data_IF_751223836260
#
_entry.id   IF_751223836260
#
_cell.length_a   1.000
_cell.length_b   1.000
_cell.length_c   1.000
_cell.angle_alpha   90.00
_cell.angle_beta   90.00
_cell.angle_gamma   90.00
#
_symmetry.space_group_name_H-M   'P 1'
#
loop_
_entity.id
_entity.type
_entity.pdbx_description
1 polymer ?
#
# COMPACT_ATOMS: atom_id res chain seq x y z
N UNK A 1 -5.37 12.81 -2.67
CA UNK A 1 -4.91 13.72 -3.77
C UNK A 1 -4.36 14.97 -3.50
N UNK A 2 -4.95 15.70 -3.08
CA UNK A 2 -4.10 16.91 -2.94
C UNK A 2 -2.78 17.14 -1.30
N UNK A 3 -3.02 16.26 -0.59
CA UNK A 3 -1.94 15.83 0.44
C UNK A 3 -0.37 15.48 -0.09
N UNK A 4 -1.13 14.65 -1.11
CA UNK A 4 0.40 13.59 -2.15
C UNK A 4 1.55 14.36 -3.01
N UNK A 5 0.20 15.88 -3.07
CA UNK A 5 1.12 16.78 -4.08
C UNK A 5 2.26 17.30 -3.62
N UNK A 6 2.80 18.05 -2.35
CA UNK A 6 3.99 17.87 -1.51
C UNK A 6 4.79 17.06 -1.67
N UNK A 7 4.66 15.58 -1.82
CA UNK A 7 5.70 14.66 -1.55
C UNK A 7 5.75 14.52 -2.55
N UNK A 8 5.31 14.45 -3.96
CA UNK A 8 5.86 14.04 -5.05
C UNK A 8 6.08 15.49 -5.65
N UNK A 9 5.96 16.63 -5.46
CA UNK A 9 6.99 17.74 -5.59
C UNK A 9 8.45 17.89 -5.44
N UNK A 10 8.12 17.35 -3.73
CA UNK A 10 10.06 17.22 -3.29
C UNK A 10 10.59 16.32 -4.21
N UNK A 11 9.84 15.20 -4.01
CA UNK A 11 10.87 13.94 -4.94
C UNK A 11 10.97 14.55 -6.56
N UNK A 12 10.14 14.83 -7.07
CA UNK A 12 10.69 15.41 -8.31
C UNK A 12 11.58 16.63 -8.47
N UNK A 13 11.98 17.44 -7.49
CA UNK A 13 12.85 18.85 -7.10
C UNK A 13 14.22 17.89 -7.07
N UNK A 14 14.14 16.72 -6.12
CA UNK A 14 15.23 16.34 -5.77
C UNK A 14 16.06 15.53 -6.09
N UNK A 15 15.35 15.00 -7.34
CA UNK A 15 15.81 12.97 -7.98
C UNK A 15 16.90 13.86 -8.65
N UNK A 16 17.64 12.93 -8.65
CA UNK A 16 19.16 13.44 -9.24
C UNK A 16 18.64 13.16 -11.42
N UNK A 17 18.54 13.77 -11.97
CA UNK A 17 17.82 13.20 -12.97
C UNK A 17 18.59 12.48 -14.41
N UNK A 18 20.22 12.73 -13.75
CA UNK A 18 20.27 11.38 -14.54
C UNK A 18 20.80 9.94 -14.11
N UNK A 19 20.81 9.93 -12.94
CA UNK A 19 20.74 8.40 -12.26
C UNK A 19 18.74 7.95 -12.48
N UNK A 20 17.88 8.85 -12.49
CA UNK A 20 16.32 8.47 -12.89
C UNK A 20 16.29 8.16 -14.09
N UNK A 21 17.18 8.85 -15.07
CA UNK A 21 16.99 8.07 -16.49
C UNK A 21 17.09 6.97 -16.79
N UNK A 22 18.24 6.23 -15.89
CA UNK A 22 19.27 5.37 -16.07
C UNK A 22 19.02 4.47 -14.95
N UNK A 23 18.68 4.28 -13.88
CA UNK A 23 18.27 3.34 -12.97
C UNK A 23 19.12 2.34 -12.60
N UNK A 24 20.13 2.75 -12.27
CA UNK A 24 21.35 1.58 -12.29
C UNK A 24 21.05 0.60 -10.85
N UNK A 25 20.87 -1.21 -11.38
CA UNK A 25 20.08 -1.74 -10.88
C UNK A 25 21.22 -2.03 -9.98
N UNK A 26 21.68 -1.53 -8.32
CA UNK A 26 22.77 -2.56 -7.79
C UNK A 26 22.20 -3.10 -6.46
N UNK A 27 23.03 -3.51 -5.77
CA UNK A 27 22.73 -4.48 -4.37
C UNK A 27 24.13 -3.70 -3.62
N UNK A 28 23.89 -3.29 -2.26
CA UNK A 28 24.54 -3.04 -1.32
C UNK A 28 25.23 -4.64 -0.31
N UNK A 29 24.81 -5.74 -1.17
CA UNK A 29 25.48 -6.89 -0.42
C UNK A 29 26.43 -7.86 -0.83
N UNK A 30 27.01 -7.77 0.21
CA UNK A 30 28.64 -8.90 -0.78
C UNK A 30 28.00 -9.56 -1.25
N UNK A 31 29.01 -9.99 -1.92
CA UNK A 31 29.33 -11.32 -3.10
C UNK A 31 29.08 -12.43 -2.20
N UNK A 32 28.33 -13.26 -2.47
CA UNK A 32 27.84 -14.68 -1.93
C UNK A 32 29.47 -15.11 -2.50
N UNK A 33 29.85 -16.33 -1.25
CA UNK A 33 30.95 -17.13 -1.69
C UNK A 33 30.75 -17.97 -2.65
N UNK A 34 29.20 -18.35 -3.12
CA UNK A 34 29.24 -19.27 -4.42
C UNK A 34 29.48 -18.55 -5.55
N UNK A 35 29.25 -17.21 -5.29
CA UNK A 35 29.72 -15.92 -6.58
C UNK A 35 31.49 -15.81 -6.54
N UNK A 36 31.95 -15.87 -5.53
CA UNK A 36 33.25 -15.86 -5.28
C UNK A 36 34.08 -17.16 -6.00
N UNK A 37 33.81 -18.05 -5.78
CA UNK A 37 34.41 -19.48 -6.15
C UNK A 37 34.22 -19.34 -7.94
N UNK A 38 33.64 -19.06 -8.66
CA UNK A 38 33.11 -18.71 -10.02
C UNK A 38 34.31 -17.21 -10.64
N UNK A 39 34.63 -16.43 -9.85
CA UNK A 39 35.76 -15.28 -10.54
C UNK A 39 36.86 -15.84 -10.42
N UNK A 40 38.33 -16.05 -11.42
CA UNK A 40 39.10 -16.39 -11.35
C UNK A 40 40.02 -14.69 -11.20
N UNK A 41 41.19 -14.95 -10.17
CA UNK A 41 42.27 -13.54 -9.72
C UNK A 41 41.51 -12.28 -9.60
N UNK A 42 40.49 -12.11 -8.90
CA UNK A 42 39.88 -11.25 -8.65
C UNK A 42 39.12 -9.59 -9.98
N UNK A 43 38.68 -11.02 -11.43
CA UNK A 43 38.82 -9.99 -12.71
C UNK A 43 37.71 -11.16 -13.11
N UNK A 44 37.09 -9.78 -14.17
CA UNK A 44 36.35 -10.80 -15.49
C UNK A 44 36.73 -9.92 -16.74
N UNK A 45 35.90 -10.49 -17.71
CA UNK A 45 36.21 -10.63 -18.74
C UNK A 45 34.96 -9.79 -19.20
N UNK A 46 34.82 -8.81 -19.77
CA UNK A 46 33.14 -8.08 -20.43
C UNK A 46 33.11 -7.74 -21.98
N UNK A 47 32.68 -7.99 -22.91
CA UNK A 47 32.81 -7.23 -24.03
C UNK A 47 31.93 -6.10 -24.24
N UNK A 48 32.66 -5.64 -24.68
CA UNK A 48 31.97 -3.92 -25.67
C UNK A 48 31.92 -3.96 -26.88
N UNK A 49 30.76 -3.67 -26.97
CA UNK A 49 30.08 -3.46 -28.36
C UNK A 49 29.92 -1.84 -28.69
N UNK A 50 30.41 -1.16 -30.05
CA UNK A 50 29.83 -0.61 -30.42
C UNK A 50 29.94 -0.24 -32.58
N UNK A 51 28.55 -0.33 -32.75
CA UNK A 51 28.27 -0.35 -33.71
C UNK A 51 28.08 -2.34 -34.04
N UNK A 52 29.15 -2.14 -34.75
CA UNK A 52 29.15 -3.80 -35.75
C UNK A 52 30.49 -4.20 -34.56
N UNK A 53 31.47 -3.34 -34.32
CA UNK A 53 32.52 -3.92 -33.54
C UNK A 53 32.68 -4.48 -31.87
N UNK A 54 33.35 -4.87 -31.80
CA UNK A 54 33.40 -5.57 -30.01
C UNK A 54 34.64 -5.97 -29.82
N UNK A 55 35.08 -5.33 -27.75
CA UNK A 55 36.16 -5.43 -28.04
C UNK A 55 36.13 -6.01 -26.30
N UNK A 56 37.28 -7.51 -26.22
CA UNK A 56 37.01 -7.65 -24.72
C UNK A 56 37.84 -7.58 -24.12
N UNK A 57 37.69 -7.15 -22.36
CA UNK A 57 38.51 -6.29 -21.65
C UNK A 57 38.42 -7.16 -20.08
N UNK A 58 39.34 -7.19 -20.24
CA UNK A 58 39.89 -7.63 -18.49
C UNK A 58 39.81 -6.49 -17.65
N UNK A 59 39.04 -6.87 -16.49
CA UNK A 59 38.37 -5.65 -15.42
C UNK A 59 38.72 -6.50 -14.40
N UNK A 60 38.91 -5.29 -13.24
CA UNK A 60 39.01 -5.92 -11.61
C UNK A 60 37.25 -6.19 -11.58
N UNK A 61 36.54 -6.96 -10.43
CA UNK A 61 35.56 -7.01 -10.31
C UNK A 61 35.33 -5.61 -9.15
N UNK A 62 36.44 -4.89 -8.39
CA UNK A 62 36.04 -3.80 -7.54
C UNK A 62 36.39 -2.55 -8.87
N UNK A 63 36.73 -2.70 -10.24
CA UNK A 63 36.85 -1.10 -10.86
C UNK A 63 35.19 -1.30 -10.80
N UNK A 64 35.13 1.08 -11.54
CA UNK A 64 33.57 1.42 -11.37
C UNK A 64 33.25 1.76 -12.37
N UNK A 65 32.43 1.41 -13.10
CA UNK A 65 31.75 1.53 -14.62
C UNK A 65 32.89 2.69 -15.23
N UNK A 66 32.67 4.07 -14.07
CA UNK A 66 33.63 5.09 -15.01
C UNK A 66 34.71 4.64 -15.32
N UNK A 67 35.60 4.15 -14.38
CA UNK A 67 37.26 3.59 -14.72
C UNK A 67 37.25 2.64 -15.36
N UNK A 68 36.21 1.99 -15.66
CA UNK A 68 36.09 0.71 -17.09
C UNK A 68 36.30 1.85 -18.45
N UNK A 69 35.51 2.64 -18.22
CA UNK A 69 34.85 3.94 -19.39
C UNK A 69 36.48 4.36 -20.00
N UNK A 70 36.96 4.90 -18.61
CA UNK A 70 38.56 5.71 -19.10
C UNK A 70 39.91 4.87 -19.72
N UNK A 71 39.44 3.60 -19.16
CA UNK A 71 40.66 2.77 -19.33
C UNK A 71 40.56 2.44 -20.79
N UNK A 72 38.96 2.31 -21.21
CA UNK A 72 38.73 1.96 -22.38
C UNK A 72 38.98 2.20 -23.23
N UNK A 73 38.75 3.77 -23.18
CA UNK A 73 38.83 5.26 -24.10
C UNK A 73 40.65 5.38 -24.20
N UNK A 74 41.39 5.21 -22.62
CA UNK A 74 43.07 5.38 -23.22
C UNK A 74 43.54 4.48 -23.72
N UNK A 75 42.88 2.86 -24.02
CA UNK A 75 43.49 1.38 -24.76
C UNK A 75 43.07 2.10 -26.27
N UNK A 76 42.04 2.54 -26.42
CA UNK A 76 41.30 3.12 -28.00
C UNK A 76 41.70 4.47 -28.83
N UNK A 77 42.59 4.91 -27.72
CA UNK A 77 42.91 6.13 -28.30
C UNK A 77 42.77 6.32 -29.93
N UNK A 78 44.07 5.73 -29.87
CA UNK A 78 44.48 5.41 -31.61
C UNK A 78 43.70 4.87 -32.39
N UNK A 79 42.38 3.84 -32.36
CA UNK A 79 41.07 3.20 -32.72
C UNK A 79 40.15 3.92 -32.94
N UNK A 80 39.77 5.21 -31.90
CA UNK A 80 38.47 5.87 -31.72
C UNK A 80 37.90 5.96 -33.33
N UNK A 81 38.65 5.94 -34.36
CA UNK A 81 38.10 6.42 -36.18
C UNK A 81 37.35 4.65 -36.35
N UNK A 82 37.89 3.35 -35.50
CA UNK A 82 37.30 2.58 -36.15
C UNK A 82 36.18 1.56 -35.08
N UNK A 83 36.09 2.62 -34.43
CA UNK A 83 34.24 2.70 -33.35
C UNK A 83 33.71 3.67 -33.55
N UNK A 84 33.88 4.16 -34.92
CA UNK A 84 32.74 5.08 -35.04
C UNK A 84 32.89 6.59 -34.07
N UNK A 85 33.92 7.31 -33.39
CA UNK A 85 33.51 8.04 -32.17
C UNK A 85 34.48 8.94 -32.43
N UNK A 86 34.09 10.19 -32.36
CA UNK A 86 34.23 11.08 -33.31
C UNK A 86 35.47 11.51 -32.01
N UNK A 87 36.45 12.57 -32.44
CA UNK A 87 37.94 12.95 -31.89
C UNK A 87 37.62 14.15 -30.40
N UNK A 88 36.35 14.41 -30.77
CA UNK A 88 35.80 15.33 -29.58
C UNK A 88 35.26 14.71 -28.69
N UNK A 89 34.68 13.52 -28.92
CA UNK A 89 34.19 12.92 -27.83
C UNK A 89 35.02 12.08 -26.96
N UNK A 90 35.06 11.95 -25.40
CA UNK A 90 35.55 11.57 -24.49
C UNK A 90 34.72 10.53 -23.74
N UNK A 91 35.08 9.44 -22.99
CA UNK A 91 34.63 8.76 -21.88
C UNK A 91 33.26 9.13 -21.21
N UNK A 92 33.15 10.37 -20.84
CA UNK A 92 31.96 11.29 -20.37
C UNK A 92 31.00 11.27 -21.34
N UNK A 93 31.16 11.31 -22.85
CA UNK A 93 29.89 11.24 -23.54
C UNK A 93 28.94 9.69 -23.85
N UNK A 94 29.93 8.56 -22.91
CA UNK A 94 29.20 7.65 -23.21
C UNK A 94 28.74 6.55 -22.11
N UNK A 95 27.89 5.95 -22.17
CA UNK A 95 27.47 5.03 -21.10
C UNK A 95 27.57 3.45 -21.14
N UNK A 96 27.95 2.83 -20.20
CA UNK A 96 27.39 1.04 -20.37
C UNK A 96 26.67 0.73 -20.16
N UNK A 97 25.74 0.10 -21.40
CA UNK A 97 24.05 -0.36 -21.28
C UNK A 97 24.26 -1.96 -21.55
N UNK A 98 23.48 -2.37 -20.70
CA UNK A 98 23.56 -3.99 -20.96
C UNK A 98 22.57 -4.28 -22.50
N UNK A 99 23.26 -4.80 -23.24
CA UNK A 99 22.68 -6.08 -24.62
C UNK A 99 21.41 -6.11 -24.59
N UNK A 100 20.72 -5.31 -25.75
CA UNK A 100 19.61 -6.09 -25.77
C UNK A 100 18.80 -5.54 -24.60
N UNK A 101 18.78 -4.45 -23.67
CA UNK A 101 18.13 -4.10 -22.17
C UNK A 101 18.51 -2.55 -22.51
N UNK A 102 17.29 -2.16 -21.74
CA UNK A 102 17.75 -0.55 -21.18
C UNK A 102 18.10 -0.79 -19.89
N UNK A 103 19.08 -1.56 -19.57
CA UNK A 103 19.85 -1.59 -18.18
C UNK A 103 21.01 -0.77 -18.20
N UNK A 104 21.38 -0.08 -17.40
CA UNK A 104 22.47 0.88 -17.71
C UNK A 104 23.60 0.79 -16.51
N UNK A 105 24.94 0.10 -16.90
CA UNK A 105 26.08 0.04 -16.02
C UNK A 105 26.65 1.38 -15.38
N UNK A 106 26.53 2.24 -14.99
CA UNK A 106 26.91 3.31 -14.28
C UNK A 106 27.38 4.05 -13.24
N UNK A 107 28.52 5.30 -13.07
CA UNK A 107 28.24 5.51 -11.39
C UNK A 107 29.54 5.22 -10.75
N UNK A 108 29.58 5.48 -9.84
CA UNK A 108 30.57 5.14 -8.87
C UNK A 108 30.19 3.61 -8.27
N UNK A 109 29.79 2.71 -8.32
CA UNK A 109 29.75 1.40 -7.65
C UNK A 109 30.57 0.61 -8.29
N UNK A 110 31.19 -0.21 -7.41
CA UNK A 110 32.06 -1.71 -8.09
C UNK A 110 31.31 -2.55 -9.23
N UNK A 111 32.04 -3.00 -10.42
CA UNK A 111 31.22 -3.59 -11.17
C UNK A 111 30.41 -4.71 -10.54
N UNK A 112 31.36 -5.58 -9.38
CA UNK A 112 30.37 -6.86 -8.99
C UNK A 112 29.11 -6.41 -8.58
N UNK A 113 28.66 -5.13 -8.10
CA UNK A 113 27.58 -4.70 -7.38
C UNK A 113 26.21 -4.69 -8.05
N UNK A 114 26.36 -4.37 -9.30
CA UNK A 114 24.78 -4.41 -10.84
C UNK A 114 25.05 -6.13 -10.23
N UNK A 115 23.56 -6.32 -10.35
CA UNK A 115 22.42 -7.32 -10.24
C UNK A 115 23.07 -7.99 -11.76
N UNK A 116 22.74 -7.30 -12.65
CA UNK A 116 23.33 -8.15 -14.43
C UNK A 116 24.63 -8.91 -14.58
N UNK A 117 25.25 -8.08 -13.72
CA UNK A 117 26.74 -8.79 -13.27
C UNK A 117 26.95 -9.92 -12.83
N UNK A 118 26.45 -10.04 -11.26
CA UNK A 118 26.13 -11.10 -10.78
C UNK A 118 25.59 -12.38 -11.38
N UNK A 119 24.71 -12.01 -12.08
CA UNK A 119 23.64 -13.06 -12.86
C UNK A 119 24.18 -13.78 -13.56
N UNK A 120 25.30 -13.08 -14.92
CA UNK A 120 26.00 -13.50 -15.67
C UNK A 120 27.10 -14.93 -14.89
N UNK A 121 27.74 -13.87 -14.16
CA UNK A 121 28.61 -14.64 -13.16
C UNK A 121 28.06 -15.85 -12.57
N UNK A 122 27.12 -15.89 -11.98
CA UNK A 122 26.05 -16.98 -11.44
C UNK A 122 25.80 -18.16 -12.64
N UNK A 123 25.45 -18.01 -13.73
CA UNK A 123 25.15 -18.32 -14.91
C UNK A 123 25.89 -18.92 -15.75
N UNK A 124 27.31 -18.17 -15.50
CA UNK A 124 28.19 -18.92 -16.50
C UNK A 124 28.40 -17.93 -17.61
N UNK A 125 27.45 -16.69 -17.93
CA UNK A 125 27.28 -16.36 -18.91
C UNK A 125 28.21 -15.45 -19.61
N UNK A 126 28.91 -14.75 -20.50
CA UNK A 126 29.17 -13.73 -21.24
C UNK A 126 29.03 -12.15 -20.80
N UNK A 127 29.57 -11.40 -20.56
CA UNK A 127 28.77 -10.27 -20.12
C UNK A 127 29.03 -9.22 -21.69
N UNK A 128 28.07 -8.86 -21.91
CA UNK A 128 28.23 -7.96 -23.50
C UNK A 128 27.39 -6.84 -23.00
N UNK A 129 28.41 -5.90 -23.35
CA UNK A 129 27.52 -4.46 -22.44
C UNK A 129 27.87 -3.68 -24.08
N UNK A 130 26.70 -2.60 -24.25
CA UNK A 130 27.01 -1.69 -25.73
C UNK A 130 27.33 -0.16 -25.03
N UNK A 131 28.63 0.33 -25.62
CA UNK A 131 28.99 1.65 -25.60
C UNK A 131 27.91 2.40 -26.29
N UNK A 132 27.15 3.22 -25.35
CA UNK A 132 25.83 4.27 -25.60
C UNK A 132 25.85 5.30 -25.57
N UNK A 133 25.19 6.01 -26.22
CA UNK A 133 25.08 7.62 -25.75
C UNK A 133 23.86 7.32 -24.54
N UNK A 134 24.14 8.09 -23.40
CA UNK A 134 23.39 8.53 -22.09
C UNK A 134 21.90 9.22 -22.70
N UNK A 135 20.77 8.67 -22.15
CA UNK A 135 19.47 8.86 -22.51
C UNK A 135 19.45 10.73 -21.87
N UNK A 136 18.80 10.99 -22.38
CA UNK A 136 18.34 12.93 -22.43
C UNK A 136 17.33 12.47 -21.42
N UNK A 137 17.89 13.03 -20.17
CA UNK A 137 17.29 13.59 -19.03
C UNK A 137 15.93 14.44 -19.15
N UNK A 138 15.82 15.06 -20.26
CA UNK A 138 14.89 16.21 -20.49
C UNK A 138 13.82 15.21 -20.87
N UNK A 139 13.89 14.21 -21.60
CA UNK A 139 12.66 13.09 -22.00
C UNK A 139 11.86 12.51 -20.57
N UNK A 140 12.09 12.86 -19.73
CA UNK A 140 11.80 12.41 -18.23
C UNK A 140 10.79 13.46 -17.62
N UNK A 141 11.19 14.44 -18.47
CA UNK A 141 10.66 15.86 -17.62
C UNK A 141 9.12 15.71 -17.36
N UNK A 142 8.65 16.17 -16.03
CA UNK A 142 7.12 16.29 -15.81
C UNK A 142 6.41 17.60 -16.12
N UNK A 143 5.16 17.24 -16.45
CA UNK A 143 4.87 18.65 -17.06
C UNK A 143 4.41 18.99 -15.41
N UNK A 144 4.21 20.43 -15.43
CA UNK A 144 3.87 21.50 -14.08
C UNK A 144 2.26 21.39 -14.37
N UNK A 145 1.66 20.28 -13.85
CA UNK A 145 0.33 20.60 -13.11
C UNK A 145 -0.07 21.72 -13.00
N UNK A 146 -0.51 22.74 -13.41
CA UNK A 146 -1.12 23.66 -12.39
C UNK A 146 -2.70 23.38 -12.39
N UNK A 147 -2.78 22.61 -11.52
CA UNK A 147 -4.43 22.11 -10.52
C UNK A 147 -4.39 23.74 -10.28
N UNK A 148 -6.05 24.28 -10.47
CA UNK A 148 -5.98 25.55 -10.07
C UNK A 148 -6.61 25.24 -8.21
N UNK A 149 -5.53 25.66 -7.20
CA UNK A 149 -5.34 25.43 -6.18
C UNK A 149 -7.24 25.60 -5.44
N UNK A 150 -7.71 24.87 -5.68
CA UNK A 150 -9.67 24.81 -5.05
C UNK A 150 -9.49 23.85 -3.56
N UNK A 151 -8.84 25.60 -3.64
CA UNK A 151 -9.63 25.34 -1.30
C UNK A 151 -8.38 25.03 -0.77
N UNK A 152 -7.43 26.08 0.54
CA UNK A 152 -6.72 25.73 1.24
C UNK A 152 -7.30 25.05 2.24
N UNK A 153 -8.26 24.74 2.31
CA UNK A 153 -9.44 23.28 2.97
C UNK A 153 -8.80 23.45 4.70
N UNK A 154 -8.14 24.39 5.21
CA UNK A 154 -7.45 24.48 6.26
C UNK A 154 -7.54 23.28 7.26
N UNK A 155 -8.64 22.89 7.90
CA UNK A 155 -9.24 21.92 8.23
C UNK A 155 -8.47 21.84 9.39
N UNK A 156 -7.59 22.98 10.09
CA UNK A 156 -7.10 22.37 11.40
C UNK A 156 -7.83 22.07 12.59
N UNK A 157 -8.11 20.76 13.29
CA UNK A 157 -7.93 20.82 14.14
C UNK A 157 -7.39 21.40 15.02
N UNK A 158 -7.72 21.94 16.09
CA UNK A 158 -6.87 22.73 17.40
C UNK A 158 -6.58 21.39 18.49
N UNK A 159 -5.63 21.96 19.24
CA UNK A 159 -5.10 21.03 20.14
C UNK A 159 -6.37 21.16 20.97
N UNK A 160 -6.29 20.01 22.21
CA UNK A 160 -6.83 20.20 23.29
C UNK A 160 -7.11 21.61 24.06
N UNK A 161 -6.27 21.79 24.06
CA UNK A 161 -6.23 23.39 25.36
C UNK A 161 -7.18 24.17 24.49
N UNK A 162 -6.84 23.85 23.12
CA UNK A 162 -7.86 25.56 22.17
C UNK A 162 -9.52 24.86 22.28
N UNK A 163 -9.83 23.49 22.26
CA UNK A 163 -11.16 22.89 22.26
C UNK A 163 -11.85 22.84 23.37
N UNK A 164 -10.70 22.73 24.65
CA UNK A 164 -11.71 22.64 25.78
C UNK A 164 -12.66 23.24 26.43
N UNK A 165 -14.34 23.19 26.80
CA UNK A 165 -15.09 23.32 27.21
C UNK A 165 -14.90 23.91 28.92
N UNK A 166 -13.89 23.53 29.34
CA UNK A 166 -13.56 23.95 30.65
C UNK A 166 -13.18 25.71 30.58
N UNK A 167 -13.78 26.11 31.43
CA UNK A 167 -13.34 27.75 31.29
C UNK A 167 -13.64 28.82 30.42
N UNK A 168 -14.69 27.79 29.41
CA UNK A 168 -15.11 28.99 27.99
C UNK A 168 -16.17 29.13 28.02
N UNK A 169 -16.66 30.11 27.32
CA UNK A 169 -18.27 30.34 27.49
C UNK A 169 -19.53 29.76 26.24
N UNK A 170 -19.72 28.46 26.52
CA UNK A 170 -20.92 27.58 26.32
C UNK A 170 -21.39 28.33 24.92
N UNK A 171 -21.63 29.37 24.71
CA UNK A 171 -22.59 29.65 23.72
C UNK A 171 -21.72 30.06 22.52
N UNK A 172 -20.38 30.01 22.56
CA UNK A 172 -19.42 30.27 21.29
C UNK A 172 -18.37 29.28 21.08
N UNK A 173 -18.94 27.95 21.68
CA UNK A 173 -18.11 26.67 21.11
C UNK A 173 -19.05 26.00 19.75
N UNK A 174 -18.05 26.01 18.77
CA UNK A 174 -18.82 25.24 17.76
C UNK A 174 -18.14 23.52 17.64
N UNK A 175 -16.80 23.58 18.53
CA UNK A 175 -16.42 22.57 18.18
C UNK A 175 -15.99 22.35 19.40
N UNK A 176 -15.68 21.01 20.37
CA UNK A 176 -15.60 20.55 21.70
C UNK A 176 -14.30 19.50 21.08
N UNK A 177 -13.37 19.79 22.19
CA UNK A 177 -12.19 17.82 22.46
C UNK A 177 -12.83 16.64 23.05
N UNK A 178 -12.97 15.74 21.89
CA UNK A 178 -13.01 14.41 22.31
C UNK A 178 -12.94 14.16 23.63
N UNK A 179 -11.72 14.73 24.15
CA UNK A 179 -11.38 14.23 25.57
C UNK A 179 -12.27 14.67 26.56
N UNK A 180 -13.19 15.76 26.53
CA UNK A 180 -13.93 16.50 27.10
C UNK A 180 -15.49 15.35 27.43
N UNK A 181 -15.49 14.68 26.57
CA UNK A 181 -16.96 13.72 25.81
C UNK A 181 -16.95 12.60 26.97
N UNK A 182 -17.38 12.62 28.12
CA UNK A 182 -17.45 11.72 29.10
C UNK A 182 -18.45 10.31 29.15
N UNK A 183 -19.37 10.76 27.65
CA UNK A 183 -20.42 10.00 27.44
C UNK A 183 -19.80 8.64 26.72
N UNK A 184 -20.84 7.89 27.00
CA UNK A 184 -20.72 6.60 26.49
C UNK A 184 -20.76 7.03 24.68
N UNK A 185 -20.12 6.00 24.20
CA UNK A 185 -20.68 5.63 22.63
C UNK A 185 -21.41 5.53 22.02
N UNK A 186 -22.43 5.59 21.05
CA UNK A 186 -23.56 4.99 20.88
C UNK A 186 -23.75 5.44 19.07
N UNK A 187 -24.51 3.74 18.43
CA UNK A 187 -24.71 3.74 17.48
C UNK A 187 -26.47 3.66 17.76
N UNK A 188 -26.88 4.13 16.52
CA UNK A 188 -28.34 3.59 16.33
C UNK A 188 -28.45 2.82 14.82
N UNK A 189 -29.18 1.72 15.21
CA UNK A 189 -29.05 0.86 14.22
C UNK A 189 -30.34 1.08 13.74
N UNK A 190 -30.85 1.55 12.05
CA UNK A 190 -31.98 1.66 12.12
C UNK A 190 -32.59 0.74 11.39
N UNK A 191 -32.18 0.11 10.17
CA UNK A 191 -32.20 -1.55 9.09
C UNK A 191 -31.40 -1.98 8.49
N UNK A 192 -31.52 -2.74 7.74
CA UNK A 192 -31.00 -3.38 6.75
C UNK A 192 -32.03 -3.50 5.18
N UNK A 193 -32.01 -3.49 4.41
CA UNK A 193 -32.39 -3.57 3.14
C UNK A 193 -31.47 -4.47 2.50
N UNK A 194 -31.96 -5.44 1.54
CA UNK A 194 -31.66 -6.32 0.49
C UNK A 194 -32.45 -6.50 -1.28
N UNK A 195 -31.70 -6.33 -1.74
CA UNK A 195 -32.71 -6.33 -3.10
C UNK A 195 -32.79 -7.67 -3.44
N UNK A 196 -31.83 -9.26 -2.99
CA UNK A 196 -32.32 -10.16 -3.57
C UNK A 196 -31.88 -11.51 -2.55
N UNK A 197 -32.66 -11.83 -1.50
CA UNK A 197 -32.64 -12.89 -0.31
C UNK A 197 -32.01 -13.92 -0.60
N UNK A 198 -31.31 -14.59 0.16
CA UNK A 198 -30.95 -16.25 0.11
C UNK A 198 -32.14 -16.98 -0.54
N UNK A 199 -31.33 -17.84 -0.99
CA UNK A 199 -32.43 -19.04 -1.09
C UNK A 199 -33.19 -20.26 -0.40
N UNK A 200 -32.42 -19.28 1.36
CA UNK A 200 -32.88 -20.15 2.70
C UNK A 200 -33.97 -19.31 3.34
N UNK A 201 -35.29 -19.29 3.34
CA UNK A 201 -35.93 -17.96 3.87
C UNK A 201 -36.44 -18.46 5.27
N UNK A 202 -35.86 -19.46 5.89
CA UNK A 202 -36.38 -19.66 7.26
C UNK A 202 -35.02 -19.28 8.50
N UNK A 203 -34.27 -18.38 7.69
CA UNK A 203 -33.13 -17.67 8.21
C UNK A 203 -33.08 -16.63 9.36
N UNK A 204 -32.67 -16.33 10.50
CA UNK A 204 -33.00 -15.23 11.66
C UNK A 204 -31.64 -14.11 11.10
N UNK A 205 -32.02 -13.04 11.59
CA UNK A 205 -30.58 -12.14 11.05
C UNK A 205 -30.25 -11.73 12.57
N UNK A 206 -29.41 -10.82 12.93
CA UNK A 206 -29.28 -9.81 13.78
C UNK A 206 -27.42 -8.92 13.18
N UNK A 207 -27.67 -7.59 13.44
CA UNK A 207 -26.41 -6.98 13.46
C UNK A 207 -26.06 -6.98 14.87
N UNK A 208 -24.43 -7.56 14.45
CA UNK A 208 -23.48 -6.98 15.36
C UNK A 208 -22.72 -5.75 14.86
N UNK A 209 -22.28 -4.74 15.87
CA UNK A 209 -21.83 -3.62 16.05
C UNK A 209 -20.49 -3.93 17.01
N UNK A 210 -19.17 -3.86 16.48
CA UNK A 210 -17.83 -3.98 16.90
C UNK A 210 -17.09 -2.28 17.08
N UNK A 211 -16.53 -1.97 18.03
CA UNK A 211 -15.28 -0.80 17.54
C UNK A 211 -14.14 -1.55 17.96
N UNK A 212 -13.79 -1.69 17.30
CA UNK A 212 -12.37 -2.14 16.70
C UNK A 212 -11.07 -1.12 16.50
N UNK A 213 -9.83 -1.63 17.00
CA UNK A 213 -8.85 -0.97 16.85
C UNK A 213 -7.70 -1.58 16.48
N UNK A 214 -7.39 -1.59 15.02
CA UNK A 214 -6.23 -3.11 14.38
C UNK A 214 -7.35 -4.23 14.84
N UNK A 215 -6.42 -5.41 15.24
CA UNK A 215 -7.36 -6.76 15.42
C UNK A 215 -7.95 -7.15 16.78
N UNK A 216 -8.46 -5.85 17.34
CA UNK A 216 -8.39 -5.93 18.96
C UNK A 216 -10.33 -5.58 18.69
N UNK A 217 -11.21 -6.35 19.46
CA UNK A 217 -12.30 -5.71 19.81
C UNK A 217 -12.48 -4.83 21.09
N UNK A 218 -12.35 -3.50 20.82
CA UNK A 218 -13.05 -2.65 22.47
C UNK A 218 -14.22 -2.98 22.82
N UNK A 219 -15.31 -2.47 22.20
CA UNK A 219 -16.59 -3.19 22.73
C UNK A 219 -17.52 -3.34 21.52
N UNK A 220 -18.52 -4.45 21.87
CA UNK A 220 -19.77 -4.99 21.15
C UNK A 220 -20.87 -5.20 21.83
N UNK A 221 -21.67 -5.13 20.88
CA UNK A 221 -23.16 -4.51 20.95
C UNK A 221 -23.86 -5.34 19.86
N UNK A 222 -24.90 -5.98 19.99
CA UNK A 222 -25.87 -6.49 18.84
C UNK A 222 -27.35 -6.31 19.22
N UNK A 223 -28.24 -6.64 18.05
CA UNK A 223 -29.52 -6.50 17.94
C UNK A 223 -29.92 -7.31 18.41
N UNK A 224 -31.28 -7.49 18.62
CA UNK A 224 -32.47 -8.51 18.59
C UNK A 224 -32.19 -9.77 17.23
N UNK A 225 -32.57 -10.78 17.26
CA UNK A 225 -33.24 -11.53 16.20
C UNK A 225 -34.34 -11.12 15.35
N UNK A 226 -34.06 -11.30 14.37
CA UNK A 226 -35.44 -10.78 13.60
C UNK A 226 -35.29 -11.56 12.01
N UNK A 227 -37.04 -12.11 11.74
CA UNK A 227 -36.82 -12.81 10.51
C UNK A 227 -35.77 -12.46 9.41
N UNK A 228 -34.97 -12.90 8.17
CA UNK A 228 -34.80 -11.91 7.38
C UNK A 228 -35.21 -11.99 6.29
N UNK A 229 -35.69 -10.93 5.90
CA UNK A 229 -36.69 -9.99 4.95
C UNK A 229 -35.72 -9.20 3.71
N UNK A 230 -36.40 -8.47 2.80
CA UNK A 230 -35.91 -7.62 2.11
C UNK A 230 -35.81 -7.13 2.76
N UNK A 231 -36.61 -5.94 3.87
CA UNK A 231 -35.86 -5.18 4.42
C UNK A 231 -36.53 -5.60 6.13
N UNK A 232 -35.53 -5.00 6.65
CA UNK A 232 -35.64 -5.70 8.53
C UNK A 232 -35.12 -4.17 9.34
N UNK A 233 -36.21 -3.90 10.04
CA UNK A 233 -36.03 -2.41 10.59
C UNK A 233 -36.07 -2.81 12.42
N UNK A 234 -34.70 -2.30 13.04
CA UNK A 234 -34.15 -2.73 14.14
C UNK A 234 -35.10 -1.05 14.85
N UNK A 235 -34.35 -0.01 14.77
CA UNK A 235 -34.81 1.51 15.14
C UNK A 235 -34.28 1.50 16.74
N UNK A 236 -32.84 0.87 16.64
CA UNK A 236 -32.35 0.85 18.27
C UNK A 236 -31.07 1.14 18.23
N UNK A 237 -30.89 1.80 19.51
CA UNK A 237 -29.73 2.50 20.12
C UNK A 237 -28.60 1.44 20.87
N UNK A 238 -27.64 0.96 19.92
CA UNK A 238 -26.27 0.35 20.70
C UNK A 238 -25.61 1.54 21.13
N UNK A 239 -25.66 0.96 22.61
CA UNK A 239 -25.15 1.97 23.65
C UNK A 239 -23.37 0.97 23.88
N UNK A 240 -21.72 1.61 23.74
CA UNK A 240 -20.97 0.88 24.07
C UNK A 240 -20.55 0.97 25.33
N UNK A 241 -19.56 -0.15 25.97
CA UNK A 241 -19.05 0.22 26.87
C UNK A 241 -17.33 0.83 26.89
N UNK A 242 -17.90 2.00 26.06
CA UNK A 242 -16.65 2.75 25.79
C UNK A 242 -16.68 4.00 25.96
N UNK A 243 -16.00 4.51 26.55
CA UNK A 243 -16.43 6.67 26.62
C UNK A 243 -15.88 7.16 25.22
N UNK A 244 -16.36 8.50 25.10
CA UNK A 244 -16.04 8.71 23.39
C UNK A 244 -14.78 9.23 23.92
N UNK A 245 -14.08 10.39 24.87
CA UNK A 245 -13.00 9.96 24.91
C UNK A 245 -11.81 9.30 25.22
N UNK A 246 -12.55 8.03 25.16
CA UNK A 246 -11.28 6.53 24.93
C UNK A 246 -11.52 6.13 23.71
N UNK A 247 -11.68 6.76 22.81
CA UNK A 247 -12.13 6.18 21.35
C UNK A 247 -10.15 6.51 20.97
N UNK A 248 -9.68 5.12 20.01
CA UNK A 248 -8.42 5.69 19.82
C UNK A 248 -8.35 6.60 17.99
N UNK A 249 -7.59 7.27 18.14
CA UNK A 249 -7.50 7.37 16.01
C UNK A 249 -7.34 6.10 15.24
N UNK A 250 -8.48 5.78 14.65
CA UNK A 250 -8.29 4.93 13.57
C UNK A 250 -9.08 3.62 14.04
N UNK A 251 -9.82 4.07 14.94
CA UNK A 251 -10.77 3.03 15.52
C UNK A 251 -12.15 2.92 14.51
N UNK A 252 -12.05 1.64 14.36
CA UNK A 252 -13.33 1.39 13.19
C UNK A 252 -14.96 0.89 13.83
N UNK A 253 -15.88 1.32 13.71
CA UNK A 253 -17.02 0.77 13.70
C UNK A 253 -17.13 -0.16 12.72
N UNK A 254 -17.03 -1.36 12.95
CA UNK A 254 -17.38 -2.56 11.93
C UNK A 254 -19.06 -3.51 12.24
N UNK A 255 -19.76 -3.41 11.38
CA UNK A 255 -20.79 -3.55 11.65
C UNK A 255 -21.17 -5.06 10.19
N UNK A 256 -21.63 -6.44 11.30
CA UNK A 256 -21.70 -7.46 10.72
C UNK A 256 -22.47 -8.02 10.77
N UNK A 257 -23.40 -8.39 9.69
CA UNK A 257 -24.82 -9.32 9.83
C UNK A 257 -24.36 -10.64 9.60
N UNK A 258 -25.06 -11.32 11.14
CA UNK A 258 -24.92 -12.40 11.07
C UNK A 258 -26.37 -13.46 10.89
N UNK A 259 -26.38 -13.99 10.39
CA UNK A 259 -27.53 -15.23 9.69
C UNK A 259 -27.47 -16.89 11.32
N UNK A 260 -28.99 -17.17 11.48
CA UNK A 260 -28.84 -17.96 12.37
C UNK A 260 -30.07 -18.82 11.91
N UNK A 261 -30.27 -20.01 11.88
CA UNK A 261 -31.36 -20.81 11.96
C UNK A 261 -32.57 -20.54 12.90
N UNK A 262 -33.75 -20.28 12.48
CA UNK A 262 -34.60 -20.16 13.81
C UNK A 262 -34.64 -21.18 14.65
N UNK A 263 -35.43 -20.91 16.06
CA UNK A 263 -35.32 -22.02 16.94
C UNK A 263 -36.37 -22.68 16.47
N UNK A 264 -36.67 -23.94 16.15
CA UNK A 264 -37.73 -24.95 16.67
C UNK A 264 -38.57 -25.03 17.81
N UNK A 265 -39.73 -24.19 17.64
CA UNK A 265 -40.38 -24.72 18.97
C UNK A 265 -40.35 -26.03 18.95
N UNK A 266 -39.44 -26.81 19.61
CA UNK A 266 -39.40 -28.44 20.28
C UNK A 266 -40.80 -28.09 21.35
N UNK A 267 -41.85 -28.69 21.46
CA UNK A 267 -42.98 -28.80 22.37
C UNK A 267 -42.26 -30.08 23.07
N UNK A 268 -41.34 -29.79 23.92
CA UNK A 268 -41.21 -30.63 25.70
C UNK A 268 -41.27 -29.85 26.09
N UNK A 269 -42.00 -30.12 27.28
CA UNK A 269 -42.75 -29.38 28.60
C UNK A 269 -40.85 -30.09 29.54
N UNK A 270 -40.42 -29.10 30.08
CA UNK A 270 -39.90 -29.25 31.05
C UNK A 270 -39.36 -28.03 31.66
N UNK A 271 -39.94 -27.24 32.92
CA UNK A 271 -39.46 -26.13 33.95
C UNK A 271 -37.60 -26.37 34.24
N UNK A 272 -37.00 -25.20 33.54
CA UNK A 272 -36.33 -24.94 34.25
C UNK A 272 -36.28 -23.32 34.02
N UNK A 273 -35.46 -22.51 34.92
CA UNK A 273 -35.49 -21.13 35.21
C UNK A 273 -34.71 -20.25 34.38
N UNK A 274 -34.97 -19.00 34.12
CA UNK A 274 -34.60 -17.34 33.56
C UNK A 274 -33.16 -17.43 33.98
N UNK A 275 -32.40 -17.31 33.57
CA UNK A 275 -30.97 -17.44 33.15
C UNK A 275 -29.97 -17.75 31.95
N UNK A 276 -29.42 -17.02 31.20
CA UNK A 276 -28.43 -17.55 30.26
C UNK A 276 -29.25 -18.03 28.73
N UNK A 277 -30.21 -17.61 28.20
CA UNK A 277 -30.35 -17.80 26.84
C UNK A 277 -29.12 -17.28 25.84
N UNK A 278 -28.04 -18.26 26.25
CA UNK A 278 -27.19 -18.41 24.43
C UNK A 278 -27.20 -19.91 24.23
N UNK A 279 -28.42 -19.67 23.21
CA UNK A 279 -28.79 -21.00 22.39
C UNK A 279 -27.60 -20.35 21.13
N UNK A 280 -26.64 -21.75 21.51
CA UNK A 280 -25.48 -22.15 20.49
C UNK A 280 -26.14 -22.26 18.99
N UNK A 281 -26.83 -21.01 18.13
CA UNK A 281 -26.81 -20.86 16.98
C UNK A 281 -25.76 -20.96 16.13
N UNK A 282 -25.28 -21.91 15.53
CA UNK A 282 -24.45 -21.78 14.35
C UNK A 282 -24.55 -20.64 13.79
N UNK A 283 -23.96 -19.02 14.31
CA UNK A 283 -23.85 -18.02 13.72
C UNK A 283 -23.09 -17.87 12.64
N UNK A 284 -23.22 -17.56 11.44
CA UNK A 284 -22.50 -17.58 10.45
C UNK A 284 -22.52 -15.70 9.50
N UNK A 285 -21.23 -15.45 9.77
CA UNK A 285 -21.40 -14.06 8.92
C UNK A 285 -21.68 -13.68 7.72
N UNK A 286 -22.70 -13.17 7.64
CA UNK A 286 -23.15 -13.02 5.81
C UNK A 286 -22.43 -11.48 5.28
N UNK A 287 -22.89 -10.84 5.94
CA UNK A 287 -21.88 -9.30 5.74
C UNK A 287 -21.34 -8.60 6.14
N UNK A 288 -20.94 -7.43 6.16
CA UNK A 288 -19.94 -6.91 6.70
C UNK A 288 -19.61 -5.58 5.84
N UNK A 289 -19.63 -4.45 7.08
CA UNK A 289 -19.14 -2.93 6.79
C UNK A 289 -18.20 -2.59 7.50
N UNK A 290 -17.35 -1.60 7.43
CA UNK A 290 -16.10 -0.95 8.16
C UNK A 290 -16.33 0.93 8.37
N UNK A 291 -16.67 1.29 9.57
CA UNK A 291 -16.76 2.85 9.26
C UNK A 291 -15.35 3.58 9.86
N UNK A 292 -14.93 4.35 9.42
CA UNK A 292 -13.66 5.13 10.81
C UNK A 292 -14.64 6.09 11.19
N UNK A 293 -14.32 5.89 12.67
CA UNK A 293 -15.21 6.59 13.46
C UNK A 293 -14.73 7.89 13.92
N UNK A 294 -13.25 8.56 13.73
CA UNK A 294 -12.73 9.69 13.61
C UNK A 294 -12.04 9.52 11.89
N UNK A 295 -12.66 10.58 11.77
CA UNK A 295 -12.14 10.80 9.93
C UNK A 295 -10.45 11.46 9.79
N UNK A 296 -10.40 11.89 8.93
CA UNK A 296 -9.51 12.31 8.00
C UNK A 296 -8.98 13.64 8.52
N UNK A 297 -10.16 14.49 9.38
CA UNK A 297 -9.74 15.63 9.82
C UNK A 297 -9.60 15.39 11.29
N UNK A 298 -9.89 14.80 11.82
CA UNK A 298 -10.03 14.26 13.25
C UNK A 298 -11.11 14.45 13.95
N UNK A 299 -12.36 14.38 13.56
CA UNK A 299 -13.45 15.08 14.11
C UNK A 299 -14.30 13.58 13.85
N UNK A 300 -15.06 13.61 15.02
CA UNK A 300 -16.11 12.15 15.36
C UNK A 300 -17.09 12.06 14.46
N UNK A 301 -17.38 11.32 13.64
CA UNK A 301 -18.40 11.26 12.80
C UNK A 301 -19.40 11.41 13.29
N UNK A 302 -20.56 11.46 12.68
CA UNK A 302 -22.14 11.92 13.30
C UNK A 302 -22.93 12.17 11.56
N UNK A 303 -24.16 11.99 12.74
CA UNK A 303 -25.23 11.98 11.49
C UNK A 303 -25.36 10.65 10.76
N UNK A 304 -26.51 11.01 9.72
CA UNK A 304 -26.81 9.85 9.23
C UNK A 304 -26.46 8.60 8.39
N UNK A 305 -25.95 7.51 7.70
CA UNK A 305 -24.85 6.57 7.13
C UNK A 305 -25.80 5.79 6.31
N UNK A 306 -26.19 5.94 4.78
CA UNK A 306 -26.38 4.11 4.11
C UNK A 306 -25.12 3.89 3.95
N UNK A 307 -24.63 2.89 4.55
CA UNK A 307 -23.64 1.36 4.29
C UNK A 307 -23.52 0.54 3.55
N UNK A 308 -23.30 0.73 1.75
CA UNK A 308 -23.47 -0.65 1.47
C UNK A 308 -22.61 -1.83 1.87
N UNK A 309 -22.65 -2.91 1.88
CA UNK A 309 -21.67 -4.10 2.40
C UNK A 309 -21.19 -5.07 2.17
N UNK A 310 -19.75 -5.58 2.18
CA UNK A 310 -19.23 -6.43 1.43
C UNK A 310 -20.12 -8.18 1.74
N UNK A 311 -20.08 -9.05 0.78
CA UNK A 311 -20.85 -10.43 1.37
C UNK A 311 -19.49 -11.34 1.45
N UNK A 312 -19.82 -12.08 2.99
CA UNK A 312 -18.69 -12.89 2.99
C UNK A 312 -18.47 -14.13 1.87
N UNK A 313 -17.60 -14.65 1.05
CA UNK A 313 -17.73 -15.51 0.29
C UNK A 313 -18.10 -16.77 1.25
N UNK A 314 -19.39 -17.22 0.75
CA UNK A 314 -19.60 -18.77 1.28
C UNK A 314 -18.54 -19.80 1.41
N UNK A 315 -18.25 -20.41 2.30
CA UNK A 315 -17.37 -21.83 2.35
C UNK A 315 -18.18 -22.72 1.19
N UNK A 316 -17.76 -22.43 0.19
CA UNK A 316 -18.39 -23.18 -1.15
C UNK A 316 -17.93 -22.19 -2.53
N UNK A 317 -18.01 -21.33 -2.50
CA UNK A 317 -17.92 -20.17 -3.53
C UNK A 317 -16.17 -20.12 -4.40
N UNK A 318 -15.27 -20.38 -3.35
CA UNK A 318 -13.98 -20.05 -4.23
C UNK A 318 -13.48 -21.12 -5.09
N UNK A 319 -14.56 -21.71 -5.78
CA UNK A 319 -14.08 -22.20 -7.30
C UNK A 319 -14.74 -21.83 -8.64
N UNK A 320 -14.71 -20.43 -8.59
CA UNK A 320 -15.18 -19.71 -9.82
C UNK A 320 -14.51 -19.01 -10.56
N UNK A 321 -13.75 -19.56 -11.68
CA UNK A 321 -12.94 -19.09 -12.09
C UNK A 321 -13.03 -17.37 -12.69
N UNK A 322 -11.86 -16.98 -12.67
CA UNK A 322 -12.07 -15.43 -13.12
C UNK A 322 -12.24 -16.32 -14.65
N UNK A 323 -13.08 -15.63 -15.30
CA UNK A 323 -13.21 -15.71 -16.91
C UNK A 323 -13.02 -14.22 -17.19
N UNK A 324 -12.19 -13.47 -17.87
CA UNK A 324 -11.77 -12.47 -18.78
C UNK A 324 -12.99 -11.98 -19.56
#
# INVERSE_FOLDING_TARGET
>A
RRRLVTPRMIEITNRDPRLYSMDPWLTSKPLPEYLCNKISSNSIFIIIHKGMTSHTIRVSIDDTPDAILQSFFTKMAKKKSLLNISEEHNEQNFVLRVCGRDEYIIGNAPIKDFHWIRHCIKKGEEIHLVLDVPPDPSEDKVEKEEWPLVDDCTGVTGFHDQLTIDGKDHEKIFTISLWDCNRKFRVKIIGIDIPVLPRNTDITVFVEANIQHGQQVLAQRRTSCKPFTEEVMWNTWLEFDIKIKDLPKGALLNLQIYCGKSPTVSTKTSMQSPDSSDVKCKNQILYYVNLLLIDHRFLLRQGEFILHMWKIPGKGEEQGSINA
#
